data_IF_304112918702
#
_entry.id   IF_304112918702
#
_cell.length_a   1.000
_cell.length_b   1.000
_cell.length_c   1.000
_cell.angle_alpha   90.00
_cell.angle_beta   90.00
_cell.angle_gamma   90.00
#
_symmetry.space_group_name_H-M   'P 1'
#
loop_
_entity.id
_entity.type
_entity.pdbx_description
1 polymer ?
#
# COMPACT_ATOMS: atom_id res chain seq x y z
N UNK A 1 47.50 20.45 42.10
CA UNK A 1 45.81 21.56 42.11
C UNK A 1 45.01 21.79 40.86
N UNK A 2 45.79 22.38 39.76
CA UNK A 2 45.16 22.96 38.62
C UNK A 2 44.96 21.56 37.54
N UNK A 3 45.42 20.51 37.38
CA UNK A 3 45.12 19.76 36.70
C UNK A 3 43.48 18.58 37.33
N UNK A 4 43.46 18.69 38.69
CA UNK A 4 42.29 18.00 39.43
C UNK A 4 41.19 19.21 38.84
N UNK A 5 41.19 20.29 38.62
CA UNK A 5 40.09 20.80 38.73
C UNK A 5 39.22 21.06 37.38
N UNK A 6 40.81 21.38 36.38
CA UNK A 6 40.64 21.03 34.95
C UNK A 6 39.23 19.77 34.69
N UNK A 7 40.02 18.82 35.08
CA UNK A 7 39.16 17.60 34.84
C UNK A 7 38.18 17.47 35.50
N UNK A 8 37.49 18.09 36.68
CA UNK A 8 35.79 18.17 37.77
C UNK A 8 35.37 18.96 36.57
N UNK A 9 36.15 20.25 36.31
CA UNK A 9 34.99 21.32 35.74
C UNK A 9 34.50 20.72 34.28
N UNK A 10 35.12 20.04 33.21
CA UNK A 10 34.85 19.04 32.13
C UNK A 10 34.07 17.95 32.65
N UNK A 11 34.11 17.39 33.40
CA UNK A 11 33.03 16.07 33.68
C UNK A 11 31.68 16.79 34.09
N UNK A 12 31.99 17.60 34.77
CA UNK A 12 30.89 18.39 35.34
C UNK A 12 29.60 18.95 33.93
N UNK A 13 30.18 20.10 33.03
CA UNK A 13 30.15 20.67 32.07
C UNK A 13 29.43 19.01 31.17
N UNK A 14 30.21 18.26 30.62
CA UNK A 14 29.81 17.12 30.28
C UNK A 14 28.43 16.48 30.51
N UNK A 15 28.45 16.06 31.70
CA UNK A 15 27.30 15.35 32.73
C UNK A 15 26.08 16.24 32.63
N UNK A 16 26.11 17.68 33.13
CA UNK A 16 25.22 18.67 33.12
C UNK A 16 24.85 18.97 31.36
N UNK A 17 25.26 18.69 30.66
CA UNK A 17 24.88 19.39 29.13
C UNK A 17 24.66 17.91 28.50
N UNK A 18 24.67 16.41 29.09
CA UNK A 18 23.66 15.42 28.93
C UNK A 18 22.29 15.31 29.48
N UNK A 19 22.36 15.63 30.97
CA UNK A 19 21.22 16.05 31.66
C UNK A 19 20.03 17.15 30.98
N UNK A 20 20.87 18.45 30.43
CA UNK A 20 20.34 19.52 29.83
C UNK A 20 19.48 18.68 28.74
N UNK A 21 20.60 18.28 27.62
CA UNK A 21 19.70 17.21 26.33
C UNK A 21 18.77 16.48 26.63
N UNK A 22 18.77 15.63 27.59
CA UNK A 22 17.73 14.31 27.62
C UNK A 22 16.45 15.14 28.52
N UNK A 23 16.55 16.03 29.31
CA UNK A 23 15.17 17.21 30.43
C UNK A 23 14.96 18.42 29.48
N UNK A 24 15.27 18.82 28.25
CA UNK A 24 15.08 19.58 26.99
C UNK A 24 14.81 19.13 25.76
N UNK A 25 15.14 18.61 25.36
CA UNK A 25 15.24 17.69 23.85
C UNK A 25 14.67 16.43 23.80
N UNK A 26 14.94 15.49 24.53
CA UNK A 26 14.44 14.04 24.98
C UNK A 26 13.59 14.43 25.82
N UNK A 27 12.91 15.18 26.27
CA UNK A 27 11.68 15.29 27.05
C UNK A 27 10.60 15.93 26.69
N UNK A 28 10.48 16.69 25.31
CA UNK A 28 9.14 17.07 24.29
C UNK A 28 8.88 16.01 24.43
N UNK A 29 7.12 16.39 24.45
CA UNK A 29 6.57 15.19 23.76
C UNK A 29 6.52 14.93 22.35
N UNK A 30 6.99 15.35 21.30
CA UNK A 30 7.14 15.40 19.91
C UNK A 30 8.31 14.65 19.71
N UNK A 31 9.50 14.78 20.20
CA UNK A 31 10.84 14.34 20.49
C UNK A 31 10.31 12.60 20.80
N UNK A 32 9.93 12.58 21.65
CA UNK A 32 9.45 11.33 22.48
C UNK A 32 8.33 10.58 21.53
N UNK A 33 7.46 10.92 20.84
CA UNK A 33 6.68 10.53 19.95
C UNK A 33 7.23 9.76 18.67
N UNK A 34 8.33 11.11 18.23
CA UNK A 34 9.32 10.37 17.16
C UNK A 34 10.03 9.24 17.39
N UNK A 35 10.37 8.83 18.36
CA UNK A 35 11.52 8.35 19.13
C UNK A 35 10.61 6.81 19.06
N UNK A 36 9.59 6.94 19.59
CA UNK A 36 8.83 5.78 19.85
C UNK A 36 8.68 5.02 18.67
N UNK A 37 8.35 6.33 17.29
CA UNK A 37 7.47 5.82 15.95
C UNK A 37 8.58 5.23 15.59
N UNK A 38 10.08 5.28 15.91
CA UNK A 38 11.42 4.90 15.19
C UNK A 38 11.73 3.58 15.57
N UNK A 39 11.36 3.63 16.94
CA UNK A 39 11.55 2.15 17.37
C UNK A 39 10.60 0.87 17.18
N UNK A 40 9.15 1.44 17.32
CA UNK A 40 8.29 0.92 16.68
C UNK A 40 8.69 0.41 14.93
N UNK A 41 9.26 1.24 14.25
CA UNK A 41 9.61 1.12 12.97
C UNK A 41 10.57 -0.16 13.00
N UNK A 42 11.83 0.06 14.06
CA UNK A 42 13.01 -0.74 14.04
C UNK A 42 12.27 -1.89 14.33
N UNK A 43 11.57 -2.26 15.20
CA UNK A 43 11.32 -3.55 15.80
C UNK A 43 10.31 -4.04 14.85
N UNK A 44 9.28 -3.79 14.04
CA UNK A 44 8.47 -4.20 12.72
C UNK A 44 10.02 -4.60 11.64
N UNK A 45 10.89 -3.61 11.06
CA UNK A 45 11.60 -4.26 9.96
C UNK A 45 12.63 -5.20 10.91
N UNK A 46 12.98 -5.29 11.84
CA UNK A 46 13.35 -6.33 12.57
C UNK A 46 12.71 -7.72 12.28
N UNK A 47 11.47 -7.68 12.36
CA UNK A 47 10.50 -9.25 12.68
C UNK A 47 10.17 -9.34 11.01
N UNK A 48 10.67 -8.42 10.27
CA UNK A 48 10.53 -8.55 8.84
C UNK A 48 11.79 -9.30 7.99
N UNK A 49 12.70 -8.70 8.79
CA UNK A 49 14.13 -9.14 8.04
C UNK A 49 14.58 -10.24 8.83
N UNK A 50 14.18 -10.90 10.38
CA UNK A 50 14.72 -12.05 10.62
C UNK A 50 14.19 -13.28 9.94
N UNK A 51 15.30 -14.13 9.81
CA UNK A 51 15.32 -15.34 8.77
C UNK A 51 14.00 -15.72 9.32
N UNK A 52 12.97 -16.10 8.15
CA UNK A 52 12.20 -17.35 8.36
C UNK A 52 12.96 -18.48 7.94
N UNK A 53 12.92 -19.66 9.04
CA UNK A 53 13.11 -21.08 8.74
C UNK A 53 12.17 -20.91 7.99
N UNK A 54 12.66 -21.39 6.61
CA UNK A 54 12.30 -21.60 5.38
C UNK A 54 11.46 -22.74 5.57
N UNK A 55 10.24 -22.95 5.73
CA UNK A 55 9.51 -24.43 6.11
C UNK A 55 9.68 -24.86 3.95
N UNK A 56 10.68 -26.02 3.96
CA UNK A 56 10.89 -26.40 3.15
C UNK A 56 9.66 -26.58 2.05
N UNK A 57 9.99 -26.60 0.80
CA UNK A 57 8.67 -26.98 0.02
C UNK A 57 8.06 -28.77 0.23
N UNK A 58 6.97 -28.69 -0.08
CA UNK A 58 6.70 -30.33 0.04
C UNK A 58 7.25 -31.52 -0.76
N UNK A 59 8.36 -30.68 -1.73
CA UNK A 59 9.03 -31.70 -2.59
C UNK A 59 10.20 -30.86 -2.88
N UNK A 60 11.13 -31.65 -3.03
CA UNK A 60 12.85 -31.24 -3.29
C UNK A 60 12.48 -30.48 -4.42
N UNK A 61 12.48 -29.66 -4.97
CA UNK A 61 13.14 -28.95 -6.73
C UNK A 61 14.50 -28.64 -6.58
N UNK A 62 14.93 -29.09 -7.90
CA UNK A 62 16.56 -29.09 -8.01
C UNK A 62 16.95 -28.09 -7.71
N UNK A 63 17.94 -27.55 -7.34
CA UNK A 63 19.22 -26.69 -6.79
C UNK A 63 18.65 -25.39 -7.70
N UNK A 64 18.50 -24.48 -7.27
CA UNK A 64 18.26 -23.41 -8.74
C UNK A 64 19.67 -22.89 -9.75
N UNK A 65 20.04 -22.60 -10.70
CA UNK A 65 20.63 -22.42 -11.73
C UNK A 65 21.14 -21.11 -11.13
N UNK A 66 22.30 -20.88 -11.19
CA UNK A 66 22.72 -18.89 -10.27
C UNK A 66 22.13 -17.91 -11.83
N UNK A 67 21.89 -18.31 -12.60
CA UNK A 67 21.59 -17.14 -13.77
C UNK A 67 20.08 -16.86 -13.91
N UNK A 68 19.11 -17.37 -13.55
CA UNK A 68 17.64 -17.18 -13.91
C UNK A 68 17.45 -15.73 -12.54
N UNK A 69 16.26 -15.02 -13.07
CA UNK A 69 16.02 -14.25 -12.22
C UNK A 69 14.87 -14.80 -11.12
N UNK A 70 15.19 -14.64 -9.75
CA UNK A 70 14.15 -15.07 -8.48
C UNK A 70 12.89 -15.15 -8.46
N UNK A 71 12.57 -14.13 -9.24
CA UNK A 71 10.95 -13.19 -9.49
C UNK A 71 10.95 -13.24 -10.89
N UNK A 72 10.09 -14.00 -11.85
CA UNK A 72 9.66 -13.39 -12.89
C UNK A 72 7.61 -13.08 -12.74
N UNK A 73 7.91 -12.41 -14.12
CA UNK A 73 5.95 -12.16 -14.78
C UNK A 73 5.57 -10.83 -13.45
N UNK A 74 6.47 -9.82 -13.17
CA UNK A 74 5.74 -9.17 -11.80
C UNK A 74 4.83 -8.24 -12.39
N UNK A 75 3.41 -8.27 -11.95
CA UNK A 75 2.35 -8.12 -12.07
C UNK A 75 2.28 -6.49 -11.22
N UNK A 76 2.06 -6.74 -9.89
CA UNK A 76 2.18 -4.83 -9.35
C UNK A 76 3.48 -5.50 -7.76
N UNK A 77 3.78 -4.50 -7.68
CA UNK A 77 4.88 -4.41 -6.41
C UNK A 77 4.74 -2.99 -6.13
N UNK A 78 4.60 -3.24 -4.49
CA UNK A 78 5.28 -2.07 -3.42
C UNK A 78 6.51 -2.17 -2.61
N UNK A 79 6.71 -1.29 -2.15
CA UNK A 79 7.43 -0.60 -1.33
C UNK A 79 6.70 -0.05 -0.36
N UNK A 80 7.61 -0.27 0.99
CA UNK A 80 6.63 -0.02 2.09
C UNK A 80 7.78 0.47 3.27
N UNK A 81 8.00 1.60 3.85
CA UNK A 81 8.99 2.23 4.49
C UNK A 81 9.26 1.39 5.78
N UNK A 82 7.45 1.25 5.82
CA UNK A 82 7.55 0.95 7.64
C UNK A 82 7.71 -0.78 7.81
N UNK A 83 8.01 -1.38 6.58
CA UNK A 83 8.27 -3.09 6.83
C UNK A 83 9.78 -2.77 6.39
N UNK A 84 10.31 -2.10 5.31
CA UNK A 84 11.64 -1.97 4.49
C UNK A 84 11.63 -3.09 3.74
N UNK A 85 10.69 -3.36 3.24
CA UNK A 85 10.50 -4.78 2.39
C UNK A 85 10.02 -4.22 0.67
N UNK A 86 10.10 -4.45 -0.31
CA UNK A 86 9.24 -5.02 -1.53
C UNK A 86 8.36 -5.73 -0.98
N UNK A 87 7.06 -5.54 -1.47
CA UNK A 87 5.75 -6.64 -2.08
C UNK A 87 5.57 -7.02 -3.05
N UNK A 88 5.77 -7.87 -3.79
CA UNK A 88 5.99 -8.36 -5.12
C UNK A 88 4.90 -9.64 -5.20
N UNK A 89 3.75 -9.49 -6.37
CA UNK A 89 3.04 -10.34 -6.94
C UNK A 89 3.13 -10.49 -8.44
N UNK A 90 3.30 -11.69 -8.73
CA UNK A 90 3.53 -11.89 -10.41
C UNK A 90 1.95 -12.41 -10.56
N UNK A 91 2.11 -12.58 -12.12
CA UNK A 91 0.73 -13.06 -12.85
C UNK A 91 0.27 -14.24 -12.66
N UNK A 92 0.96 -15.00 -12.19
CA UNK A 92 0.52 -16.57 -11.69
C UNK A 92 0.15 -16.46 -9.90
N UNK A 93 0.13 -15.65 -9.42
CA UNK A 93 -0.55 -15.18 -7.75
C UNK A 93 0.80 -15.74 -7.10
N UNK A 94 1.93 -15.71 -7.13
CA UNK A 94 2.51 -15.70 -5.96
C UNK A 94 3.20 -14.08 -5.43
N UNK A 95 3.13 -14.49 -4.12
CA UNK A 95 3.29 -13.49 -3.52
C UNK A 95 5.12 -13.57 -2.70
N UNK A 96 5.37 -12.85 -2.31
CA UNK A 96 7.28 -12.21 -2.46
C UNK A 96 6.97 -11.63 -1.29
N UNK A 97 7.74 -11.40 -0.61
CA UNK A 97 8.22 -9.79 0.47
C UNK A 97 10.00 -10.53 0.27
N UNK A 98 10.68 -9.17 -0.19
CA UNK A 98 11.93 -8.86 -0.49
C UNK A 98 12.58 -8.22 0.43
N UNK A 99 13.49 -8.15 0.71
CA UNK A 99 14.37 -6.88 1.00
C UNK A 99 14.62 -5.41 0.24
N UNK A 100 14.75 -4.62 1.34
CA UNK A 100 14.79 -3.65 0.82
C UNK A 100 15.85 -2.89 0.02
N UNK A 101 17.03 -3.51 0.09
CA UNK A 101 17.87 -3.81 -0.80
C UNK A 101 17.55 -4.46 -2.46
N UNK A 102 16.49 -5.26 -2.46
CA UNK A 102 16.29 -6.01 -3.43
C UNK A 102 17.00 -7.16 -3.66
N UNK A 103 17.67 -7.71 -2.65
CA UNK A 103 18.83 -8.50 -3.09
C UNK A 103 17.94 -10.26 -2.36
N UNK A 104 17.80 -10.07 -1.71
CA UNK A 104 16.80 -11.76 -0.86
C UNK A 104 15.52 -11.40 -0.63
N UNK A 105 15.01 -12.82 -1.11
CA UNK A 105 13.42 -12.97 -0.75
C UNK A 105 13.34 -13.49 0.87
N UNK A 106 12.73 -12.41 1.78
CA UNK A 106 12.43 -12.64 3.32
C UNK A 106 11.41 -14.37 3.16
N UNK A 107 10.43 -13.49 2.11
CA UNK A 107 9.15 -14.93 2.31
C UNK A 107 8.32 -15.11 1.46
N UNK A 108 8.30 -16.19 1.12
CA UNK A 108 7.28 -16.64 -0.49
C UNK A 108 5.87 -17.22 -0.54
N UNK A 109 4.66 -17.05 -0.83
CA UNK A 109 3.19 -18.37 -0.43
C UNK A 109 2.68 -17.50 -1.73
N UNK A 110 2.30 -19.12 -2.22
CA UNK A 110 1.20 -18.85 -3.48
C UNK A 110 -0.15 -18.25 -3.14
N UNK A 111 -1.27 -17.71 -3.66
CA UNK A 111 -1.96 -17.57 -3.38
C UNK A 111 -3.05 -18.79 -3.75
N UNK A 112 -3.73 -19.13 -2.69
CA UNK A 112 -4.90 -20.61 -2.92
C UNK A 112 -5.48 -20.45 -3.94
N UNK A 113 -5.71 -21.79 -4.41
CA UNK A 113 -7.30 -21.42 -5.73
C UNK A 113 -8.50 -21.63 -4.60
N UNK A 114 -9.15 -20.63 -4.92
CA UNK A 114 -10.37 -20.36 -4.01
C UNK A 114 -11.79 -20.23 -4.77
N UNK A 115 -12.69 -20.45 -4.13
CA UNK A 115 -14.56 -20.20 -5.39
C UNK A 115 -14.31 -19.23 -6.00
N UNK A 116 -13.82 -17.93 -5.11
CA UNK A 116 -13.59 -16.80 -6.10
C UNK A 116 -12.82 -16.46 -7.01
N UNK A 117 -12.57 -16.74 -8.34
CA UNK A 117 -11.66 -16.71 -9.32
C UNK A 117 -11.34 -15.51 -9.50
N UNK A 118 -9.57 -15.27 -9.32
CA UNK A 118 -8.51 -13.82 -9.31
C UNK A 118 -8.69 -13.79 -10.91
N UNK A 119 -8.73 -12.56 -11.36
CA UNK A 119 -8.57 -11.76 -12.48
C UNK A 119 -7.27 -11.46 -12.52
N UNK A 120 -6.87 -10.40 -13.05
CA UNK A 120 -5.70 -9.34 -13.21
C UNK A 120 -5.80 -8.37 -12.03
N UNK A 121 -4.37 -7.98 -11.35
CA UNK A 121 -4.44 -7.23 -10.41
C UNK A 121 -4.67 -5.86 -10.58
N UNK A 122 -5.52 -4.78 -10.23
CA UNK A 122 -5.43 -3.37 -10.14
C UNK A 122 -4.33 -3.00 -9.17
N UNK A 123 -4.70 -3.20 -7.61
CA UNK A 123 -3.81 -2.13 -6.54
C UNK A 123 -3.37 -3.48 -5.82
N UNK A 124 -2.41 -2.67 -4.61
CA UNK A 124 -1.93 -3.79 -3.68
C UNK A 124 -1.78 -2.47 -2.39
N UNK A 125 -1.60 -2.55 -1.57
CA UNK A 125 -1.51 -1.74 -0.17
C UNK A 125 -1.21 -2.78 1.09
N UNK A 126 -0.36 -2.22 1.56
CA UNK A 126 -0.07 -2.29 2.80
C UNK A 126 -0.92 -1.77 4.14
N UNK A 127 -1.61 -2.76 4.60
CA UNK A 127 -2.98 -2.28 5.20
C UNK A 127 -2.41 -1.61 7.02
N UNK A 128 -1.35 -2.53 7.57
CA UNK A 128 -0.37 -2.48 8.82
C UNK A 128 0.56 -3.21 8.35
N UNK A 129 1.25 -3.02 9.50
CA UNK A 129 2.79 -4.06 8.84
C UNK A 129 2.74 -5.91 9.31
N UNK A 130 1.54 -6.01 9.01
CA UNK A 130 1.23 -7.55 9.33
C UNK A 130 0.17 -8.04 8.29
N UNK A 131 -0.66 -7.03 7.53
CA UNK A 131 -1.48 -6.89 6.23
C UNK A 131 -1.32 -6.77 4.90
N UNK A 132 -1.55 -7.62 4.19
CA UNK A 132 -1.45 -6.79 2.74
C UNK A 132 -2.97 -7.28 2.16
N UNK A 133 -3.74 -6.03 1.74
CA UNK A 133 -4.60 -6.33 0.46
C UNK A 133 -4.21 -5.83 -0.61
N UNK A 134 -4.56 -7.31 -1.62
CA UNK A 134 -4.88 -6.83 -3.41
C UNK A 134 -6.31 -6.70 -3.83
N UNK A 135 -6.24 -5.66 -4.47
CA UNK A 135 -7.47 -5.86 -5.39
C UNK A 135 -7.04 -6.41 -6.69
N UNK A 136 -8.37 -7.05 -7.46
CA UNK A 136 -8.14 -7.67 -8.54
C UNK A 136 -9.35 -6.59 -9.89
N UNK A 137 -9.00 -6.91 -10.80
CA UNK A 137 -10.00 -6.29 -11.95
C UNK A 137 -10.85 -7.03 -12.06
N UNK A 138 -11.59 -8.21 -10.97
CA UNK A 138 -12.95 -8.37 -11.10
C UNK A 138 -13.15 -8.10 -9.63
N UNK A 139 -12.90 -7.08 -9.21
CA UNK A 139 -13.47 -6.53 -7.79
C UNK A 139 -13.22 -7.55 -6.89
N UNK A 140 -12.23 -7.98 -6.48
CA UNK A 140 -12.16 -8.73 -5.45
C UNK A 140 -11.14 -8.49 -4.36
N UNK A 141 -10.80 -8.10 -3.36
CA UNK A 141 -9.82 -7.87 -2.18
C UNK A 141 -9.76 -9.31 -1.02
N UNK A 142 -8.68 -9.25 -1.88
CA UNK A 142 -7.86 -10.58 -1.06
C UNK A 142 -6.75 -9.70 -0.32
N UNK A 143 -7.11 -10.35 1.06
CA UNK A 143 -6.52 -10.09 2.55
C UNK A 143 -5.36 -11.32 2.77
N UNK A 144 -4.19 -10.95 3.06
CA UNK A 144 -3.02 -11.66 3.21
C UNK A 144 -2.31 -10.95 4.79
N UNK A 145 -2.21 -12.13 5.50
CA UNK A 145 -1.59 -11.51 6.73
C UNK A 145 -0.34 -12.56 7.06
N UNK A 146 0.42 -11.82 7.84
CA UNK A 146 1.81 -12.64 8.11
C UNK A 146 1.45 -12.69 9.68
N UNK A 147 1.83 -14.29 9.93
CA UNK A 147 2.15 -14.80 11.85
C UNK A 147 3.09 -15.37 11.66
N UNK A 148 4.18 -15.46 12.21
CA UNK A 148 5.12 -15.93 12.65
C UNK A 148 6.25 -16.24 12.01
N UNK A 149 6.54 -14.89 10.65
CA UNK A 149 7.17 -14.89 9.90
C UNK A 149 6.60 -15.17 8.66
N UNK A 150 5.56 -16.04 8.27
CA UNK A 150 4.72 -17.05 7.61
C UNK A 150 3.90 -15.89 6.45
N UNK A 151 3.98 -15.61 5.07
CA UNK A 151 2.31 -14.88 4.90
C UNK A 151 1.75 -16.01 4.25
N UNK A 152 0.25 -15.84 4.68
CA UNK A 152 -1.21 -16.73 4.38
C UNK A 152 -2.04 -16.18 4.14
N UNK A 153 -2.45 -16.19 3.01
CA UNK A 153 -4.04 -15.39 2.68
C UNK A 153 -5.56 -15.78 3.61
N UNK A 154 -5.93 -14.87 3.95
CA UNK A 154 -6.90 -15.36 5.27
C UNK A 154 -8.12 -15.33 4.40
N UNK A 155 -8.61 -14.30 3.96
CA UNK A 155 -9.56 -14.13 3.20
C UNK A 155 -9.53 -13.60 1.45
N UNK A 156 -10.98 -13.48 1.01
CA UNK A 156 -11.24 -13.08 0.11
C UNK A 156 -12.94 -12.72 -0.78
N UNK A 157 -12.99 -11.38 -0.92
CA UNK A 157 -14.62 -11.09 -0.93
C UNK A 157 -14.50 -9.92 -1.95
N UNK A 158 -15.59 -10.36 -2.50
CA UNK A 158 -16.10 -9.33 -3.61
C UNK A 158 -16.63 -7.81 -2.93
N UNK A 159 -16.22 -6.93 -3.73
CA UNK A 159 -16.79 -5.60 -3.67
C UNK A 159 -18.17 -5.45 -3.33
N UNK A 160 -18.90 -5.62 -2.72
CA UNK A 160 -20.01 -5.04 -3.25
C UNK A 160 -20.55 -3.62 -3.93
N UNK A 161 -21.34 -3.48 -4.49
CA UNK A 161 -21.94 -1.91 -5.04
C UNK A 161 -21.26 -1.67 -6.45
N UNK A 162 -20.19 -2.51 -7.10
CA UNK A 162 -19.30 -2.28 -8.18
C UNK A 162 -19.91 -3.19 -9.53
N UNK A 163 -19.28 -3.10 -10.62
CA UNK A 163 -19.73 -3.32 -11.83
C UNK A 163 -19.19 -3.46 -12.32
N UNK A 164 -18.81 -4.57 -13.62
CA UNK A 164 -18.10 -4.84 -14.85
C UNK A 164 -17.59 -3.57 -15.19
N UNK A 165 -18.20 -2.14 -15.37
CA UNK A 165 -17.87 -0.94 -15.95
C UNK A 165 -16.98 -0.62 -15.01
N UNK A 166 -17.15 -0.58 -13.91
CA UNK A 166 -15.55 -0.07 -13.09
C UNK A 166 -14.33 -0.29 -13.53
N UNK A 167 -13.59 0.15 -13.51
CA UNK A 167 -12.23 0.01 -13.71
C UNK A 167 -11.03 0.68 -12.63
N UNK A 168 -10.74 -0.23 -11.92
CA UNK A 168 -9.69 0.25 -11.08
C UNK A 168 -8.36 0.39 -11.22
N UNK A 169 -7.88 1.19 -10.37
CA UNK A 169 -6.14 1.27 -10.99
C UNK A 169 -6.34 2.13 -9.50
N UNK A 170 -4.92 1.13 -9.24
CA UNK A 170 -4.37 0.87 -7.74
C UNK A 170 -5.21 0.32 -6.48
N UNK A 171 -4.65 0.65 -5.61
CA UNK A 171 -5.28 0.72 -4.23
C UNK A 171 -4.47 1.21 -3.10
N UNK A 172 -5.55 1.90 -2.01
CA UNK A 172 -4.82 2.64 -0.95
C UNK A 172 -5.34 2.51 -0.27
N UNK A 173 -5.48 2.37 1.09
CA UNK A 173 -5.93 2.36 2.77
C UNK A 173 -5.68 3.47 3.67
N UNK A 174 -6.85 4.25 4.07
CA UNK A 174 -6.68 5.16 5.11
C UNK A 174 -7.10 4.70 6.21
N UNK A 175 -5.86 4.54 7.22
CA UNK A 175 -5.52 3.66 8.39
C UNK A 175 -6.63 4.79 9.43
N UNK A 176 -6.78 5.60 9.28
CA UNK A 176 -8.14 6.73 10.49
C UNK A 176 -9.02 6.26 10.48
N UNK A 177 -9.80 5.98 9.35
CA UNK A 177 -11.37 5.73 8.71
C UNK A 177 -11.33 4.22 8.52
N UNK A 178 -10.34 3.19 8.08
CA UNK A 178 -10.50 1.83 7.92
C UNK A 178 -10.83 1.85 6.74
N UNK A 179 -10.53 2.41 5.88
CA UNK A 179 -11.33 2.11 4.13
C UNK A 179 -10.26 2.61 3.26
N UNK A 180 -10.60 1.69 2.40
CA UNK A 180 -9.78 1.58 1.08
C UNK A 180 -9.90 2.48 -0.24
N UNK A 181 -9.06 2.47 -0.87
CA UNK A 181 -9.56 3.60 -1.86
C UNK A 181 -8.70 3.08 -3.08
N UNK A 182 -9.26 3.90 -4.51
CA UNK A 182 -8.73 3.35 -5.36
C UNK A 182 -8.93 4.39 -6.53
N UNK A 183 -8.37 4.72 -7.73
CA UNK A 183 -9.01 5.65 -8.46
C UNK A 183 -9.96 4.51 -9.84
N UNK A 184 -10.96 4.89 -9.84
CA UNK A 184 -12.09 4.22 -10.68
C UNK A 184 -12.45 5.20 -11.74
N UNK A 185 -11.53 4.69 -13.20
CA UNK A 185 -12.12 4.99 -14.41
C UNK A 185 -13.19 4.31 -15.07
N UNK A 186 -14.76 5.40 -15.58
CA UNK A 186 -15.73 4.79 -15.90
C UNK A 186 -15.75 5.54 -17.76
N UNK A 187 -14.96 4.55 -18.01
CA UNK A 187 -15.03 5.36 -19.81
C UNK A 187 -16.04 5.43 -20.56
N UNK A 188 -17.03 4.38 -20.39
CA UNK A 188 -18.48 4.53 -21.06
C UNK A 188 -18.81 6.28 -20.62
N UNK A 189 -18.78 6.75 -19.52
CA UNK A 189 -19.10 8.34 -19.08
C UNK A 189 -17.71 9.21 -18.99
N UNK A 190 -16.64 8.86 -19.73
CA UNK A 190 -15.42 9.94 -19.73
C UNK A 190 -15.11 10.24 -17.99
N UNK A 191 -15.33 9.44 -17.03
CA UNK A 191 -15.29 10.20 -15.30
C UNK A 191 -14.85 9.21 -14.91
N UNK A 192 -13.78 9.78 -14.23
CA UNK A 192 -12.46 9.39 -12.95
C UNK A 192 -13.54 9.87 -11.50
N UNK A 193 -13.22 9.15 -11.06
CA UNK A 193 -13.59 8.98 -9.33
C UNK A 193 -12.47 8.68 -8.36
N UNK A 194 -12.42 8.69 -7.45
CA UNK A 194 -12.20 8.08 -6.10
C UNK A 194 -12.97 7.36 -5.48
N UNK A 195 -13.41 6.29 -5.51
CA UNK A 195 -14.15 5.18 -4.91
C UNK A 195 -13.42 4.57 -3.84
N UNK A 196 -14.14 4.96 -2.94
CA UNK A 196 -14.15 4.14 -1.17
C UNK A 196 -14.61 3.24 -0.76
N UNK A 197 -14.29 2.13 -0.44
CA UNK A 197 -14.91 0.87 0.34
C UNK A 197 -14.67 0.77 1.32
N UNK A 198 -14.76 0.03 2.50
CA UNK A 198 -15.12 -0.58 4.08
C UNK A 198 -16.04 -1.76 4.09
N UNK A 199 -15.13 -2.32 5.00
CA UNK A 199 -16.32 -3.19 5.70
C UNK A 199 -17.65 -2.47 6.38
N UNK A 200 -18.82 -3.78 5.94
CA UNK A 200 -20.20 -2.93 6.44
C UNK A 200 -20.64 -3.99 7.02
N UNK A 201 -21.38 -3.90 8.51
CA UNK A 201 -22.49 -4.44 9.23
C UNK A 201 -23.46 -3.98 9.21
N UNK A 202 -24.27 -4.75 9.14
CA UNK A 202 -26.04 -4.54 8.90
C UNK A 202 -26.51 -4.30 10.19
N UNK A 203 -26.46 -2.83 10.86
CA UNK A 203 -27.24 -2.64 12.12
C UNK A 203 -28.78 -2.98 12.35
N UNK A 204 -28.87 -4.16 12.66
CA UNK A 204 -30.39 -4.71 13.25
C UNK A 204 -30.50 -3.57 14.35
N UNK A 205 -31.59 -2.81 14.33
CA UNK A 205 -32.63 -2.44 15.83
C UNK A 205 -33.28 -3.49 16.47
N UNK A 206 -32.86 -3.97 17.50
CA UNK A 206 -33.65 -4.64 18.14
C UNK A 206 -34.22 -4.04 19.42
N UNK A 207 -35.64 -4.06 19.38
CA UNK A 207 -36.23 -3.61 20.11
C UNK A 207 -35.73 -4.64 21.66
N UNK A 208 -35.51 -3.60 22.83
CA UNK A 208 -35.24 -3.89 24.26
C UNK A 208 -36.39 -4.85 24.91
N UNK A 209 -37.94 -4.73 24.39
CA UNK A 209 -39.12 -5.85 24.62
C UNK A 209 -39.48 -6.86 23.82
N UNK A 210 -38.57 -6.70 23.20
CA UNK A 210 -39.10 -7.90 22.41
C UNK A 210 -38.81 -9.05 23.08
N UNK A 211 -39.79 -10.35 23.10
CA UNK A 211 -39.58 -11.36 23.27
C UNK A 211 -38.20 -12.35 22.46
N UNK A 212 -37.21 -12.86 23.48
CA UNK A 212 -36.09 -13.76 23.07
C UNK A 212 -36.41 -14.44 21.76
N UNK A 213 -37.60 -15.04 21.24
CA UNK A 213 -37.94 -15.95 20.06
C UNK A 213 -37.54 -14.85 19.48
N UNK A 214 -38.03 -13.84 19.61
CA UNK A 214 -38.27 -12.53 18.17
C UNK A 214 -36.56 -11.84 18.00
N UNK A 215 -35.90 -11.92 19.37
CA UNK A 215 -34.57 -11.36 19.28
C UNK A 215 -33.70 -12.47 18.71
N UNK A 216 -33.50 -13.26 19.02
CA UNK A 216 -33.12 -14.55 18.13
C UNK A 216 -33.14 -14.57 16.95
N UNK A 217 -34.45 -14.82 16.06
CA UNK A 217 -35.14 -14.50 15.11
C UNK A 217 -34.20 -13.17 14.04
N UNK A 218 -34.26 -12.23 14.70
CA UNK A 218 -33.53 -10.65 14.55
C UNK A 218 -32.28 -10.58 13.74
N UNK A 219 -31.26 -11.59 14.91
CA UNK A 219 -30.18 -11.89 14.51
C UNK A 219 -29.59 -12.39 13.81
N UNK A 220 -30.69 -13.70 13.84
CA UNK A 220 -30.31 -15.05 12.55
C UNK A 220 -30.51 -13.75 11.23
N UNK A 221 -31.54 -12.81 10.97
CA UNK A 221 -31.29 -12.46 9.56
C UNK A 221 -29.87 -11.02 9.38
N UNK A 222 -29.58 -11.22 10.54
CA UNK A 222 -27.95 -10.35 10.59
C UNK A 222 -27.27 -10.93 9.53
N UNK A 223 -26.82 -9.87 8.53
CA UNK A 223 -25.59 -10.55 7.46
C UNK A 223 -24.54 -10.35 8.47
N UNK A 224 -23.12 -11.33 7.77
CA UNK A 224 -22.07 -11.35 8.02
C UNK A 224 -21.68 -9.86 7.43
N UNK A 225 -20.41 -8.89 8.35
CA UNK A 225 -19.73 -8.43 8.18
C UNK A 225 -19.56 -8.44 6.41
N UNK A 226 -19.91 -7.49 5.30
CA UNK A 226 -19.37 -7.48 4.20
C UNK A 226 -18.64 -6.00 3.74
N UNK A 227 -17.68 -6.52 2.50
CA UNK A 227 -17.00 -5.58 1.96
C UNK A 227 -17.93 -4.04 0.86
N UNK A 228 -18.02 -3.49 1.29
CA UNK A 228 -19.40 -2.39 0.28
C UNK A 228 -18.49 -1.09 -0.08
N UNK A 229 -18.59 -0.60 -1.50
CA UNK A 229 -18.71 1.21 -1.75
C UNK A 229 -19.21 1.91 -0.98
N UNK A 230 -18.66 2.96 -0.31
CA UNK A 230 -19.10 3.47 1.12
C UNK A 230 -19.40 5.16 0.34
N UNK A 231 -18.55 5.63 -0.90
CA UNK A 231 -18.31 7.04 -1.21
C UNK A 231 -17.51 6.92 -2.94
N UNK A 232 -18.30 7.38 -3.34
CA UNK A 232 -18.04 7.68 -4.75
C UNK A 232 -17.44 9.57 -5.28
N UNK A 233 -16.42 10.10 -5.19
CA UNK A 233 -16.11 11.01 -5.58
C UNK A 233 -15.95 11.56 -6.81
N UNK A 234 -16.42 11.95 -7.58
CA UNK A 234 -16.40 12.34 -8.92
C UNK A 234 -14.98 13.55 -8.69
N UNK A 235 -13.72 13.66 -9.74
CA UNK A 235 -12.73 14.14 -9.59
C UNK A 235 -12.84 14.98 -10.95
N UNK A 236 -12.45 16.28 -10.96
CA UNK A 236 -12.00 17.30 -12.29
C UNK A 236 -11.24 17.66 -12.87
N UNK A 237 -10.79 18.25 -14.14
CA UNK A 237 -9.36 19.04 -14.06
C UNK A 237 -9.14 20.55 -13.26
N UNK A 238 -8.50 20.52 -12.61
CA UNK A 238 -8.43 21.40 -12.06
C UNK A 238 -8.46 23.47 -12.97
N UNK A 239 -8.75 24.48 -13.01
CA UNK A 239 -9.15 25.20 -13.71
C UNK A 239 -7.82 25.75 -14.11
N UNK A 240 -6.94 25.55 -13.75
CA UNK A 240 -5.54 26.06 -13.95
C UNK A 240 -4.37 24.91 -14.31
N UNK A 241 -4.85 24.07 -14.60
CA UNK A 241 -4.36 22.69 -15.36
C UNK A 241 -3.82 23.06 -16.53
N UNK A 242 -2.59 22.58 -17.06
CA UNK A 242 -2.60 23.16 -18.58
C UNK A 242 -3.14 22.40 -19.48
N UNK A 243 -3.12 22.66 -20.49
CA UNK A 243 -4.25 22.96 -21.90
C UNK A 243 -4.46 21.34 -22.19
N UNK A 244 -2.80 20.59 -22.39
CA UNK A 244 -2.44 19.51 -22.95
C UNK A 244 -2.79 18.23 -22.17
N UNK A 245 -2.19 18.43 -21.01
CA UNK A 245 -2.88 17.71 -19.60
C UNK A 245 -3.98 17.11 -19.61
N UNK A 246 -4.99 18.32 -19.26
CA UNK A 246 -6.47 18.27 -19.30
C UNK A 246 -7.29 17.79 -20.19
N UNK A 247 -6.82 17.96 -21.57
CA UNK A 247 -7.24 17.23 -23.26
C UNK A 247 -6.76 15.74 -23.02
N UNK A 248 -5.51 15.48 -22.24
CA UNK A 248 -5.58 13.97 -22.20
C UNK A 248 -6.04 13.48 -21.18
N UNK A 249 -6.24 13.91 -20.11
CA UNK A 249 -7.49 13.68 -18.95
C UNK A 249 -8.75 13.40 -19.42
N UNK A 250 -9.40 14.12 -19.94
CA UNK A 250 -10.35 14.31 -20.47
C UNK A 250 -10.62 13.08 -21.90
N UNK A 251 -10.17 12.97 -22.61
CA UNK A 251 -10.14 12.34 -23.69
C UNK A 251 -9.95 10.96 -23.59
N UNK A 252 -8.69 10.78 -23.18
CA UNK A 252 -7.50 9.84 -23.40
C UNK A 252 -7.13 8.89 -22.25
N UNK A 253 -7.33 9.58 -20.88
CA UNK A 253 -7.04 9.27 -19.48
C UNK A 253 -6.94 7.68 -19.17
N UNK A 254 -5.76 7.08 -19.42
CA UNK A 254 -5.50 5.61 -19.00
C UNK A 254 -4.08 5.44 -17.75
N UNK A 255 -4.79 5.53 -16.64
CA UNK A 255 -4.41 5.79 -15.30
C UNK A 255 -3.87 4.33 -14.87
N UNK A 256 -2.24 4.25 -14.22
CA UNK A 256 -1.73 3.27 -14.02
C UNK A 256 -1.13 3.79 -12.49
N UNK A 257 -1.86 2.25 -11.79
CA UNK A 257 -1.78 2.33 -10.15
C UNK A 257 -1.95 3.70 -9.39
N UNK A 258 -1.25 3.18 -8.38
CA UNK A 258 -1.94 4.84 -7.22
C UNK A 258 -0.67 4.66 -6.31
N UNK A 259 -0.37 5.73 -6.13
CA UNK A 259 0.73 6.11 -5.20
C UNK A 259 0.39 7.67 -3.99
N UNK A 260 0.48 7.15 -2.62
CA UNK A 260 -0.10 8.23 -1.83
C UNK A 260 1.23 9.30 -1.24
N UNK A 261 1.33 10.73 -1.75
CA UNK A 261 2.85 11.25 -1.37
C UNK A 261 2.60 12.43 -0.76
N UNK A 262 2.68 12.60 0.51
CA UNK A 262 2.44 14.10 0.82
C UNK A 262 0.75 14.31 1.23
N UNK A 263 0.02 13.49 1.46
CA UNK A 263 -1.26 13.66 1.64
C UNK A 263 -2.23 13.64 0.26
N UNK A 264 -1.34 13.68 -1.20
CA UNK A 264 -2.14 13.99 -2.39
C UNK A 264 -1.87 12.28 -3.14
N UNK A 265 -2.75 12.10 -3.74
CA UNK A 265 -2.48 10.69 -4.44
C UNK A 265 -1.95 11.16 -5.77
N UNK A 266 -1.04 9.96 -6.22
CA UNK A 266 -0.61 10.49 -8.23
C UNK A 266 -0.80 9.13 -8.46
N UNK A 267 -1.29 9.45 -10.02
CA UNK A 267 -1.17 8.05 -11.09
C UNK A 267 -0.54 8.52 -11.90
N UNK A 268 -0.17 7.70 -12.74
CA UNK A 268 0.49 7.73 -13.78
C UNK A 268 -0.22 7.66 -14.97
N UNK A 269 -0.21 8.75 -16.04
CA UNK A 269 -0.39 7.93 -17.31
C UNK A 269 0.40 7.71 -18.50
N UNK A 270 1.18 6.79 -18.50
CA UNK A 270 2.46 6.08 -19.12
C UNK A 270 2.77 6.48 -20.47
N UNK A 271 1.63 6.34 -21.18
CA UNK A 271 0.99 6.64 -22.24
C UNK A 271 1.11 7.76 -23.17
N UNK A 272 0.56 8.98 -22.21
CA UNK A 272 0.45 10.14 -22.49
C UNK A 272 1.67 11.23 -21.88
N UNK A 273 2.22 10.14 -20.87
CA UNK A 273 3.62 10.86 -20.17
C UNK A 273 3.11 12.24 -18.96
N UNK A 274 2.40 11.40 -18.21
CA UNK A 274 1.53 12.67 -17.45
C UNK A 274 1.83 12.04 -16.39
N UNK A 275 2.03 12.69 -15.00
CA UNK A 275 2.01 12.33 -13.85
C UNK A 275 0.85 13.20 -12.83
N UNK A 276 -0.26 12.67 -12.70
CA UNK A 276 -1.95 13.49 -12.70
C UNK A 276 -1.67 13.32 -10.86
N UNK A 277 -1.82 14.23 -10.42
CA UNK A 277 -2.23 14.62 -8.45
C UNK A 277 -3.43 15.08 -8.32
N UNK A 278 -3.97 13.94 -7.36
CA UNK A 278 -5.03 14.33 -7.08
C UNK A 278 -5.70 14.92 -5.43
N UNK A 279 -6.36 16.31 -5.96
CA UNK A 279 -6.09 16.86 -4.43
C UNK A 279 -7.40 15.98 -4.32
N UNK A 280 -7.52 15.67 -2.61
CA UNK A 280 -8.76 15.02 -2.15
C UNK A 280 -10.08 16.06 -1.60
N UNK A 281 -9.47 16.88 -0.80
CA UNK A 281 -9.95 17.68 -0.37
C UNK A 281 -11.09 18.85 -1.96
N UNK A 282 -10.05 19.47 -2.51
CA UNK A 282 -10.96 20.08 -3.68
C UNK A 282 -11.41 19.27 -4.69
N UNK A 283 -11.13 17.62 -4.51
CA UNK A 283 -11.79 17.15 -5.84
C UNK A 283 -11.28 17.36 -7.01
N UNK A 284 -10.15 18.00 -7.32
CA UNK A 284 -9.67 18.41 -8.49
C UNK A 284 -8.40 17.63 -8.66
N UNK A 285 -7.81 17.58 -9.83
CA UNK A 285 -6.68 16.99 -10.18
C UNK A 285 -5.63 17.36 -11.19
N UNK A 286 -4.50 17.74 -10.73
CA UNK A 286 -3.49 18.62 -12.10
C UNK A 286 -2.57 17.51 -12.41
N UNK A 287 -1.89 17.80 -13.74
CA UNK A 287 -1.16 16.75 -14.34
C UNK A 287 -0.22 17.67 -14.90
N UNK A 288 1.83 16.85 -14.87
CA UNK A 288 2.69 17.70 -14.93
C UNK A 288 3.35 16.02 -15.95
N UNK A 289 4.12 17.08 -17.26
CA UNK A 289 4.73 16.33 -18.08
C UNK A 289 5.97 15.27 -16.99
N UNK A 290 5.45 13.89 -17.60
CA UNK A 290 6.31 12.68 -17.15
C UNK A 290 7.77 12.26 -17.82
N UNK A 291 8.63 12.23 -17.44
CA UNK A 291 10.21 11.57 -18.23
C UNK A 291 9.36 10.89 -19.04
N UNK A 292 9.96 10.70 -20.30
CA UNK A 292 9.88 9.33 -21.39
C UNK A 292 10.33 8.14 -20.80
N UNK A 293 11.51 8.03 -19.91
CA UNK A 293 12.04 6.70 -19.57
C UNK A 293 10.32 5.92 -19.03
N UNK A 294 9.39 6.48 -18.16
CA UNK A 294 8.19 5.88 -17.82
C UNK A 294 7.58 5.12 -18.96
N UNK A 295 7.51 5.18 -20.29
CA UNK A 295 6.65 5.05 -21.17
C UNK A 295 6.36 3.48 -21.07
N UNK A 296 4.80 2.77 -20.73
CA UNK A 296 4.80 1.67 -20.97
C UNK A 296 5.12 0.84 -19.96
N UNK A 297 4.72 1.88 -18.36
CA UNK A 297 5.48 1.33 -16.82
C UNK A 297 3.78 0.47 -16.85
N UNK A 298 3.86 -0.10 -16.01
CA UNK A 298 2.74 -1.03 -15.04
C UNK A 298 2.03 -0.76 -13.91
N UNK A 299 2.82 0.25 -13.26
CA UNK A 299 2.43 0.39 -12.07
C UNK A 299 3.32 1.93 -11.15
N UNK A 300 2.67 2.42 -10.31
CA UNK A 300 3.81 3.68 -9.55
C UNK A 300 3.66 3.36 -7.91
N UNK A 301 5.26 3.55 -7.05
CA UNK A 301 4.88 3.24 -5.75
C UNK A 301 5.67 4.58 -4.95
N UNK A 302 5.58 4.66 -4.09
CA UNK A 302 6.91 5.50 -3.12
C UNK A 302 7.47 4.57 -2.37
N UNK A 303 9.00 5.30 -2.76
CA UNK A 303 9.78 4.67 -1.65
C UNK A 303 10.99 6.17 -1.23
N UNK A 304 11.22 6.33 -0.04
CA UNK A 304 12.24 7.37 0.49
C UNK A 304 11.42 8.89 0.19
N UNK A 305 10.33 8.88 -0.07
CA UNK A 305 9.36 9.87 -0.23
C UNK A 305 9.35 10.61 -1.79
N UNK A 306 10.12 9.91 -2.95
CA UNK A 306 10.13 9.77 -4.08
C UNK A 306 9.15 8.68 -4.40
N UNK A 307 8.47 9.33 -5.92
CA UNK A 307 8.06 8.21 -7.09
C UNK A 307 9.04 7.69 -7.65
N UNK A 308 8.14 6.45 -7.56
CA UNK A 308 9.44 5.54 -8.96
C UNK A 308 8.02 4.74 -9.65
N UNK A 309 8.04 4.67 -10.83
CA UNK A 309 7.30 3.66 -12.03
C UNK A 309 7.80 2.36 -11.94
N UNK A 310 7.51 1.01 -12.08
CA UNK A 310 8.09 0.16 -12.34
C UNK A 310 7.47 -0.04 -14.29
N UNK A 311 9.02 0.00 -14.40
CA UNK A 311 9.06 -0.30 -16.25
C UNK A 311 9.30 -1.55 -16.36
N UNK A 312 10.08 -1.96 -16.30
CA UNK A 312 10.07 -3.66 -16.30
C UNK A 312 9.94 -5.11 -15.51
N UNK A 313 8.67 -5.85 -16.20
CA UNK A 313 8.16 -6.59 -15.37
C UNK A 313 8.41 -8.36 -15.55
N UNK A 314 9.41 -8.23 -17.18
CA UNK A 314 9.69 -9.61 -16.76
C UNK A 314 10.27 -9.97 -15.78
N UNK A 315 11.13 -9.53 -15.22
CA UNK A 315 11.61 -10.13 -14.36
C UNK A 315 11.80 -8.52 -12.30
N UNK A 316 11.80 -9.63 -11.82
CA UNK A 316 12.45 -7.83 -10.39
C UNK A 316 13.44 -8.17 -10.07
N UNK A 317 13.90 -6.81 -10.34
CA UNK A 317 15.48 -6.31 -10.08
C UNK A 317 15.32 -4.71 -9.34
N UNK A 318 16.42 -4.45 -9.05
CA UNK A 318 16.83 -3.24 -8.87
C UNK A 318 16.40 -1.82 -9.71
N UNK A 319 16.34 -2.65 -11.34
CA UNK A 319 16.61 -1.74 -11.94
C UNK A 319 15.31 -1.59 -12.53
N UNK A 320 13.93 -2.50 -12.26
CA UNK A 320 12.99 -2.59 -12.94
C UNK A 320 11.87 -1.45 -12.46
N UNK A 321 12.94 -0.64 -11.64
CA UNK A 321 11.84 1.04 -11.57
C UNK A 321 13.06 1.70 -12.11
N UNK A 322 11.67 2.80 -11.72
CA UNK A 322 13.42 4.89 -12.41
C UNK A 322 12.14 5.77 -11.68
N UNK A 323 12.97 6.54 -11.06
CA UNK A 323 12.15 8.07 -10.49
C UNK A 323 11.23 8.31 -11.82
N UNK A 324 10.34 8.93 -11.33
CA UNK A 324 9.24 9.65 -12.55
C UNK A 324 9.84 11.08 -12.70
N UNK A 325 10.54 11.74 -12.21
CA UNK A 325 11.14 12.81 -12.07
C UNK A 325 11.14 13.50 -13.77
#
# INVERSE_FOLDING_TARGET
MKRSYIVYTTIFAVVSGLILCVLLVFSKPETLSRIQETFAKIETQSKHQAAVKQVPPKTPSAIPNPEEPLIKNVQHMLYDDSIGSYLVVTDDYRFFEISGTGERINASFQLEEGKLLLAGLDGMTLVDGETVALLTSNQILVTITRKDGVWSEEKREKVQGTTIRDSFHGLGYDTKKKEFYTINHIRALGRVEVTYFAMKEDKIKIDPDASEKKKRALKKKQKPPYLSVIKREKIEAASGMRSDAKKSFESEFRPIGLAERQGRIYTLDSEALYLYSIDRKDKTITGETASPKVYGSKGIFVQDNELFALVVTDKFSSRSFTPID
#
